data_IF_176973063937
#
_entry.id   IF_176973063937
#
_cell.length_a   1.000
_cell.length_b   1.000
_cell.length_c   1.000
_cell.angle_alpha   90.00
_cell.angle_beta   90.00
_cell.angle_gamma   90.00
#
_symmetry.space_group_name_H-M   'P 1'
#
loop_
_entity.id
_entity.type
_entity.pdbx_description
1 polymer ?
#
# COMPACT_ATOMS: atom_id res chain seq x y z
N UNK A 1 16.22 36.99 19.95
CA UNK A 1 16.43 36.32 18.63
C UNK A 1 15.88 34.90 18.68
N UNK A 2 15.18 34.10 17.95
CA UNK A 2 14.61 32.81 18.51
C UNK A 2 15.83 32.20 17.87
N UNK A 3 16.57 30.70 18.49
CA UNK A 3 17.37 30.18 18.42
C UNK A 3 16.63 28.99 17.03
N UNK A 4 17.80 29.10 16.27
CA UNK A 4 17.59 28.03 14.55
C UNK A 4 16.36 27.11 15.05
N UNK A 5 16.45 26.55 16.02
CA UNK A 5 15.34 25.23 16.83
C UNK A 5 14.04 25.92 16.80
N UNK A 6 13.91 26.97 17.26
CA UNK A 6 12.37 28.04 17.45
C UNK A 6 12.03 27.94 15.85
N UNK A 7 13.01 28.68 14.84
CA UNK A 7 12.48 28.52 13.46
C UNK A 7 11.90 27.64 12.81
N UNK A 8 12.39 25.91 12.65
CA UNK A 8 12.18 25.11 12.30
C UNK A 8 10.67 24.68 12.84
N UNK A 9 10.26 24.75 14.44
CA UNK A 9 9.53 24.37 14.77
C UNK A 9 8.10 25.45 14.07
N UNK A 10 8.72 26.48 14.21
CA UNK A 10 7.29 27.46 13.06
C UNK A 10 6.98 27.44 12.05
N UNK A 11 7.79 27.19 11.24
CA UNK A 11 8.10 26.70 9.65
C UNK A 11 7.06 25.31 9.86
N UNK A 12 7.54 24.23 10.57
CA UNK A 12 6.79 22.81 10.52
C UNK A 12 5.03 23.53 10.87
N UNK A 13 4.63 24.42 12.10
CA UNK A 13 3.19 24.89 12.39
C UNK A 13 2.40 25.81 11.55
N UNK A 14 3.23 26.50 10.69
CA UNK A 14 2.48 28.02 9.80
C UNK A 14 2.64 27.05 8.58
N UNK A 15 2.81 25.79 8.16
CA UNK A 15 3.41 24.67 7.18
C UNK A 15 3.76 25.96 6.12
N UNK A 16 4.66 26.42 6.42
CA UNK A 16 5.39 27.57 5.14
C UNK A 16 6.69 26.38 4.49
N UNK A 17 6.90 25.48 5.28
CA UNK A 17 8.15 24.71 5.05
C UNK A 17 7.73 23.41 4.02
N UNK A 18 8.66 23.20 2.64
CA UNK A 18 7.66 22.40 2.23
C UNK A 18 9.30 21.60 1.67
N UNK A 19 8.91 20.18 0.65
CA UNK A 19 9.94 19.58 0.78
C UNK A 19 10.93 18.92 1.24
N UNK A 20 12.13 19.20 0.97
CA UNK A 20 13.44 18.67 2.13
C UNK A 20 13.71 19.92 3.21
N UNK A 21 13.09 21.01 3.20
CA UNK A 21 13.02 21.91 4.21
C UNK A 21 11.80 21.54 4.86
N UNK A 22 10.73 20.94 4.98
CA UNK A 22 9.06 20.32 5.44
C UNK A 22 10.64 19.38 6.11
N UNK A 23 10.85 17.98 5.36
CA UNK A 23 11.71 16.81 6.03
C UNK A 23 12.45 16.95 7.03
N UNK A 24 13.84 18.18 6.95
CA UNK A 24 14.56 18.86 7.84
C UNK A 24 13.65 18.76 9.31
N UNK A 25 12.80 20.05 9.08
CA UNK A 25 11.87 20.37 10.43
C UNK A 25 11.25 19.13 11.15
N UNK A 26 10.70 18.23 10.39
CA UNK A 26 10.41 17.10 10.95
C UNK A 26 11.17 16.44 11.73
N UNK A 27 12.26 16.13 11.84
CA UNK A 27 13.58 15.79 11.92
C UNK A 27 13.88 16.45 12.90
N UNK A 28 14.44 17.21 12.68
CA UNK A 28 14.69 18.25 13.97
C UNK A 28 13.80 18.05 15.05
N UNK A 29 12.41 18.48 14.91
CA UNK A 29 11.66 18.64 16.30
C UNK A 29 11.45 17.21 17.04
N UNK A 30 11.84 15.81 15.56
CA UNK A 30 11.52 14.75 16.20
C UNK A 30 12.11 14.64 17.45
N UNK A 31 13.87 15.57 16.95
CA UNK A 31 15.18 15.06 17.78
C UNK A 31 15.39 16.01 18.90
N UNK A 32 14.41 17.10 19.16
CA UNK A 32 14.82 18.02 20.02
C UNK A 32 13.56 18.11 20.92
N UNK A 33 14.05 18.08 22.35
CA UNK A 33 13.42 17.98 23.74
C UNK A 33 12.52 19.20 23.70
N UNK A 34 13.26 20.34 23.38
CA UNK A 34 12.95 21.23 23.62
C UNK A 34 11.67 21.56 22.50
N UNK A 35 11.81 21.16 21.27
CA UNK A 35 10.68 21.78 20.25
C UNK A 35 9.74 20.86 20.48
N UNK A 36 9.81 19.87 21.39
CA UNK A 36 8.15 18.83 21.63
C UNK A 36 7.71 19.97 22.72
N UNK A 37 8.29 19.84 23.18
CA UNK A 37 7.86 20.61 24.59
C UNK A 37 7.11 21.93 24.50
N UNK A 38 7.76 22.78 23.38
CA UNK A 38 7.29 23.67 23.07
C UNK A 38 6.14 23.64 22.01
N UNK A 39 6.42 22.93 20.98
CA UNK A 39 4.45 22.27 19.80
C UNK A 39 3.56 22.27 20.83
N UNK A 40 3.51 21.14 22.07
CA UNK A 40 1.87 21.29 22.86
C UNK A 40 1.65 22.63 23.22
N UNK A 41 2.66 23.79 24.10
CA UNK A 41 2.00 24.69 24.14
C UNK A 41 1.49 25.94 22.81
N UNK A 42 2.43 25.64 22.04
CA UNK A 42 2.04 26.63 20.66
C UNK A 42 1.13 26.13 19.51
N UNK A 43 0.62 24.73 19.76
CA UNK A 43 -0.44 23.95 19.29
C UNK A 43 -1.91 24.99 19.79
N UNK A 44 -1.99 24.51 21.08
CA UNK A 44 -3.12 25.08 22.05
C UNK A 44 -2.97 26.64 21.92
N UNK A 45 -2.11 27.11 21.41
CA UNK A 45 -1.91 29.16 21.05
C UNK A 45 -2.83 29.32 19.80
N UNK A 46 -2.09 28.43 18.80
CA UNK A 46 -2.67 28.18 17.14
C UNK A 46 -4.11 28.03 17.57
N UNK A 47 -4.45 26.96 18.23
CA UNK A 47 -6.17 26.80 18.19
C UNK A 47 -6.75 28.12 18.98
N UNK A 48 -6.12 28.76 19.25
CA UNK A 48 -6.53 30.32 20.01
C UNK A 48 -6.84 31.42 19.21
N UNK A 49 -5.60 30.90 18.32
CA UNK A 49 -5.73 32.18 17.18
C UNK A 49 -6.36 32.05 15.38
N UNK A 50 -7.10 30.69 15.66
CA UNK A 50 -7.53 30.13 14.75
C UNK A 50 -9.68 30.93 14.99
N UNK A 51 -9.96 31.80 14.71
CA UNK A 51 -11.26 32.22 14.91
C UNK A 51 -11.76 31.43 13.24
N UNK A 52 -11.64 30.14 13.29
CA UNK A 52 -11.87 29.57 12.00
C UNK A 52 -13.53 29.09 12.77
N UNK A 53 -14.38 29.67 11.80
CA UNK A 53 -15.41 29.23 11.82
C UNK A 53 -15.62 27.56 10.82
N UNK A 54 -16.18 26.91 11.85
CA UNK A 54 -16.17 25.70 11.05
C UNK A 54 -16.93 25.41 9.96
N UNK A 55 -16.20 25.07 8.98
CA UNK A 55 -17.20 25.13 7.20
C UNK A 55 -17.84 23.41 7.43
N UNK A 56 -19.03 23.47 7.24
CA UNK A 56 -20.43 22.53 7.19
C UNK A 56 -19.62 21.25 6.60
N UNK A 57 -19.63 20.28 7.38
CA UNK A 57 -18.92 18.86 6.93
C UNK A 57 -20.36 18.34 5.94
N UNK A 58 -19.68 17.85 5.11
CA UNK A 58 -21.19 17.08 4.11
C UNK A 58 -21.47 15.74 4.95
N UNK A 59 -23.08 15.90 5.45
CA UNK A 59 -23.97 15.19 5.88
C UNK A 59 -23.43 13.35 5.14
N UNK A 60 -23.32 12.92 6.02
CA UNK A 60 -22.89 11.44 6.30
C UNK A 60 -21.02 11.24 5.89
N UNK A 61 -20.28 12.53 5.60
CA UNK A 61 -18.98 12.46 5.58
C UNK A 61 -18.27 11.59 7.23
N UNK A 62 -18.68 11.77 8.08
CA UNK A 62 -18.23 11.05 9.52
C UNK A 62 -18.30 9.52 8.91
N UNK A 63 -19.55 9.52 8.93
CA UNK A 63 -20.14 7.96 8.69
C UNK A 63 -19.40 7.13 7.59
N UNK A 64 -19.14 7.78 6.51
CA UNK A 64 -18.01 7.29 5.26
C UNK A 64 -16.65 7.51 5.86
N UNK A 65 -16.30 8.12 6.94
CA UNK A 65 -14.68 8.11 7.57
C UNK A 65 -14.57 6.73 7.93
N UNK A 66 -15.47 6.74 9.28
CA UNK A 66 -15.56 5.64 9.83
C UNK A 66 -15.70 4.20 9.38
N UNK A 67 -16.92 4.09 8.52
CA UNK A 67 -17.14 3.08 7.69
C UNK A 67 -15.78 2.85 6.99
N UNK A 68 -14.85 3.40 6.58
CA UNK A 68 -13.49 3.14 5.62
C UNK A 68 -12.41 2.67 6.84
N UNK A 69 -12.99 3.42 8.29
CA UNK A 69 -11.82 2.61 9.36
C UNK A 69 -12.38 1.48 10.10
N UNK A 70 -13.57 1.26 9.97
CA UNK A 70 -14.27 0.14 10.41
C UNK A 70 -14.81 -1.18 9.82
N UNK A 71 -14.64 -1.29 8.47
CA UNK A 71 -15.09 -1.76 7.43
C UNK A 71 -13.75 -3.14 6.64
N UNK A 72 -12.83 -3.01 7.79
CA UNK A 72 -11.65 -3.98 7.62
C UNK A 72 -10.55 -2.85 7.26
N UNK A 73 -9.37 -3.95 7.34
CA UNK A 73 -7.87 -3.27 7.57
C UNK A 73 -7.36 -3.08 5.85
N UNK A 74 -6.54 -1.98 5.98
CA UNK A 74 -5.49 -1.64 5.30
C UNK A 74 -5.57 -2.48 3.25
N UNK A 75 -5.81 -3.79 3.30
CA UNK A 75 -6.24 -4.06 2.30
C UNK A 75 -8.08 -3.99 1.98
N UNK A 76 -8.67 -4.18 2.75
CA UNK A 76 -9.97 -4.06 2.65
C UNK A 76 -10.93 -2.98 1.66
N UNK A 77 -9.97 -1.96 1.21
CA UNK A 77 -9.97 -1.04 -0.12
C UNK A 77 -10.17 -1.53 -1.24
N UNK A 78 -9.43 -2.97 -1.37
CA UNK A 78 -9.14 -3.50 -2.71
C UNK A 78 -10.19 -4.82 -3.19
N UNK A 79 -11.18 -4.93 -2.01
CA UNK A 79 -12.19 -5.78 -1.88
C UNK A 79 -12.49 -6.02 -3.57
N UNK A 80 -13.57 -4.94 -4.32
CA UNK A 80 -13.83 -5.13 -5.24
C UNK A 80 -13.28 -5.52 -6.42
N UNK A 81 -11.69 -4.82 -6.50
CA UNK A 81 -11.32 -5.22 -7.46
C UNK A 81 -10.47 -6.70 -7.38
N UNK A 82 -10.40 -7.59 -6.23
CA UNK A 82 -10.07 -8.90 -5.41
C UNK A 82 -11.02 -9.77 -6.09
N UNK A 83 -12.34 -8.96 -6.21
CA UNK A 83 -13.88 -9.94 -6.70
C UNK A 83 -13.48 -10.39 -7.62
N UNK A 84 -13.52 -8.97 -8.54
CA UNK A 84 -13.48 -9.12 -9.85
C UNK A 84 -12.26 -9.70 -10.80
N UNK A 85 -11.23 -9.54 -10.12
CA UNK A 85 -9.72 -10.29 -10.82
C UNK A 85 -9.51 -11.56 -10.68
N UNK A 86 -10.52 -12.09 -9.21
CA UNK A 86 -10.27 -13.63 -8.74
C UNK A 86 -11.27 -14.41 -9.64
N UNK A 87 -12.42 -13.73 -9.58
CA UNK A 87 -14.40 -14.39 -10.07
C UNK A 87 -14.63 -14.94 -8.75
N UNK A 88 -14.47 -13.89 -7.86
CA UNK A 88 -15.35 -14.21 -6.41
C UNK A 88 -16.40 -13.48 -5.90
N UNK A 89 -17.05 -14.00 -4.93
CA UNK A 89 -17.94 -13.17 -4.62
C UNK A 89 -17.54 -11.94 -3.33
N UNK A 90 -17.64 -10.90 -3.14
CA UNK A 90 -17.18 -9.30 -2.21
C UNK A 90 -17.31 -10.58 -0.97
N UNK A 91 -17.86 -11.28 -0.58
CA UNK A 91 -17.51 -11.78 0.52
C UNK A 91 -16.51 -12.85 0.52
N UNK A 92 -16.09 -13.21 -0.56
CA UNK A 92 -14.88 -14.65 -0.13
C UNK A 92 -13.51 -13.33 -0.50
N UNK A 93 -13.91 -12.75 -1.21
CA UNK A 93 -13.02 -11.49 -1.48
C UNK A 93 -12.61 -10.63 -0.25
N UNK A 94 -13.20 -10.44 0.19
CA UNK A 94 -13.04 -9.41 2.39
C UNK A 94 -12.65 -10.56 2.78
N UNK A 95 -12.80 -12.20 3.32
CA UNK A 95 -12.60 -13.26 3.37
C UNK A 95 -10.88 -13.37 3.67
N UNK A 96 -10.61 -13.68 2.06
CA UNK A 96 -9.43 -13.46 1.49
C UNK A 96 -8.67 -12.44 1.56
N UNK A 97 -8.80 -11.41 1.96
CA UNK A 97 -8.22 -10.07 2.43
C UNK A 97 -8.05 -9.85 4.00
N UNK A 98 -8.56 -10.79 4.42
CA UNK A 98 -8.36 -10.80 5.74
C UNK A 98 -7.46 -11.87 6.38
N UNK A 99 -7.48 -12.70 5.31
CA UNK A 99 -6.75 -13.72 5.77
C UNK A 99 -4.81 -13.57 5.60
N UNK A 100 -4.76 -12.37 4.16
CA UNK A 100 -3.49 -12.23 4.01
C UNK A 100 -2.83 -11.01 4.81
N UNK A 101 -3.66 -11.13 5.61
CA UNK A 101 -2.91 -10.24 7.02
C UNK A 101 -2.06 -10.72 8.17
N UNK A 102 -3.16 -12.52 8.05
CA UNK A 102 -1.83 -13.48 9.21
C UNK A 102 -0.91 -13.92 8.45
N UNK A 103 -0.82 -15.50 8.83
CA UNK A 103 0.09 -16.57 8.55
C UNK A 103 -0.11 -17.65 7.89
N UNK A 104 -1.58 -17.79 8.26
CA UNK A 104 -1.97 -18.82 8.06
C UNK A 104 -2.66 -19.29 6.14
N UNK A 105 -1.88 -19.96 5.98
CA UNK A 105 -2.67 -20.96 4.40
C UNK A 105 -0.85 -19.84 3.56
N UNK A 106 -0.36 -19.37 4.23
CA UNK A 106 0.85 -18.71 3.47
C UNK A 106 1.90 -20.07 3.31
N UNK A 107 2.17 -20.27 1.89
CA UNK A 107 3.57 -20.98 1.80
C UNK A 107 4.62 -20.80 1.08
N UNK A 108 5.54 -21.12 1.70
CA UNK A 108 7.25 -20.61 0.98
C UNK A 108 7.23 -20.74 -0.60
N UNK A 109 7.39 -19.35 -1.21
CA UNK A 109 7.21 -19.45 -2.90
C UNK A 109 8.47 -19.75 -3.32
N UNK A 110 8.65 -19.39 -4.79
CA UNK A 110 9.71 -20.21 -5.21
C UNK A 110 11.45 -19.60 -5.03
N UNK A 111 11.10 -18.47 -4.28
CA UNK A 111 12.78 -18.02 -4.24
C UNK A 111 12.40 -17.46 -2.71
N UNK A 112 13.85 -17.64 -2.06
CA UNK A 112 13.97 -16.82 -0.87
C UNK A 112 13.20 -15.63 -0.50
N UNK A 113 12.79 -15.43 0.70
CA UNK A 113 11.75 -14.43 0.97
C UNK A 113 10.32 -14.08 0.12
N UNK A 114 10.09 -14.92 -0.48
CA UNK A 114 8.68 -15.02 -1.55
C UNK A 114 7.86 -15.87 -0.61
N UNK A 115 6.58 -15.68 -0.63
CA UNK A 115 5.42 -16.49 0.52
C UNK A 115 4.24 -16.46 -0.99
N UNK A 116 3.42 -18.00 -1.19
CA UNK A 116 2.35 -17.68 -2.16
C UNK A 116 0.97 -18.22 -0.94
N UNK A 117 0.32 -17.47 -1.30
CA UNK A 117 -1.26 -18.06 -0.63
C UNK A 117 -1.95 -18.41 -1.86
N UNK A 118 -2.01 -19.67 -2.30
CA UNK A 118 -2.93 -19.89 -3.05
C UNK A 118 -4.46 -19.45 -3.11
N UNK A 119 -5.26 -19.07 -4.52
CA UNK A 119 -6.19 -18.89 -4.48
C UNK A 119 -7.47 -20.20 -4.92
N UNK A 120 -8.22 -20.52 -4.58
CA UNK A 120 -9.48 -21.02 -5.30
C UNK A 120 -10.03 -20.23 -5.98
N UNK A 121 -10.05 -19.64 -7.37
CA UNK A 121 -10.33 -18.84 -8.36
C UNK A 121 -12.00 -19.27 -8.73
N UNK A 122 -12.49 -18.25 -9.04
CA UNK A 122 -13.94 -18.57 -9.64
C UNK A 122 -14.02 -18.60 -11.14
N UNK A 123 -14.92 -19.15 -12.00
CA UNK A 123 -15.00 -20.09 -13.22
C UNK A 123 -14.74 -19.91 -14.38
N UNK A 124 -13.78 -17.95 -14.16
CA UNK A 124 -14.05 -17.27 -15.15
C UNK A 124 -12.58 -17.28 -15.56
N UNK A 125 -11.57 -17.92 -14.37
CA UNK A 125 -10.63 -17.63 -13.96
C UNK A 125 -10.09 -19.02 -13.63
N UNK A 126 -10.77 -20.33 -13.45
CA UNK A 126 -10.35 -21.18 -12.59
C UNK A 126 -9.25 -22.26 -13.46
N UNK A 127 -8.91 -22.40 -14.67
CA UNK A 127 -7.77 -22.74 -15.33
C UNK A 127 -6.50 -22.03 -15.28
N UNK A 128 -6.40 -21.00 -14.58
CA UNK A 128 -5.33 -19.97 -14.43
C UNK A 128 -4.98 -20.10 -12.93
N UNK A 129 -3.21 -20.25 -12.48
CA UNK A 129 -2.85 -19.71 -11.20
C UNK A 129 -3.30 -18.57 -10.67
N UNK A 130 -3.76 -18.67 -9.46
CA UNK A 130 -4.73 -17.60 -8.74
C UNK A 130 -3.95 -17.45 -7.15
N UNK A 131 -3.40 -16.67 -7.09
CA UNK A 131 -2.82 -16.21 -5.43
C UNK A 131 -2.44 -14.91 -5.36
N UNK A 132 -2.26 -14.76 -4.07
CA UNK A 132 -1.85 -13.44 -3.72
C UNK A 132 -0.33 -13.98 -3.33
N UNK A 133 0.69 -12.76 -3.41
CA UNK A 133 1.72 -13.38 -3.74
C UNK A 133 2.57 -12.34 -2.67
N UNK A 134 3.43 -12.37 -1.55
CA UNK A 134 4.25 -11.42 -0.61
C UNK A 134 5.56 -11.86 -0.66
N UNK A 135 6.31 -10.28 -1.22
CA UNK A 135 8.02 -10.34 -1.64
C UNK A 135 8.58 -9.25 -0.55
N UNK A 136 9.33 -10.41 -0.03
CA UNK A 136 9.70 -9.56 1.25
C UNK A 136 10.62 -8.47 0.75
N UNK A 137 11.11 -7.28 1.28
CA UNK A 137 11.76 -5.79 0.83
C UNK A 137 13.05 -6.36 0.38
N UNK A 138 13.25 -5.97 -0.93
CA UNK A 138 14.51 -6.35 -1.70
C UNK A 138 14.48 -8.12 -2.01
N UNK A 139 13.59 -8.74 -1.88
CA UNK A 139 13.70 -9.84 -2.18
C UNK A 139 13.22 -10.23 -4.32
N UNK A 140 13.41 -10.89 -4.68
CA UNK A 140 13.32 -11.18 -6.11
C UNK A 140 12.36 -12.27 -5.79
N UNK A 141 11.20 -12.37 -7.10
CA UNK A 141 10.30 -13.14 -7.13
C UNK A 141 11.35 -13.55 -9.16
N UNK A 142 11.51 -14.77 -8.63
CA UNK A 142 12.19 -15.59 -9.63
C UNK A 142 12.13 -15.14 -11.01
N UNK A 143 13.04 -15.37 -12.15
CA UNK A 143 12.46 -15.28 -13.40
C UNK A 143 11.82 -16.22 -13.96
N UNK A 144 10.48 -16.25 -14.72
CA UNK A 144 9.44 -17.35 -15.05
C UNK A 144 9.21 -16.68 -16.45
N UNK A 145 8.40 -17.58 -17.50
CA UNK A 145 8.11 -17.50 -18.60
C UNK A 145 6.27 -17.77 -18.55
N UNK A 146 5.39 -16.81 -18.92
CA UNK A 146 4.28 -17.04 -19.28
C UNK A 146 3.77 -17.36 -20.40
N UNK A 147 2.95 -18.55 -19.84
CA UNK A 147 2.09 -19.85 -21.03
C UNK A 147 0.69 -19.10 -21.62
N UNK A 148 0.41 -17.97 -20.92
CA UNK A 148 -0.92 -17.27 -21.25
C UNK A 148 -0.93 -16.53 -20.62
N UNK A 149 -1.60 -15.01 -20.36
CA UNK A 149 -1.75 -14.13 -20.21
C UNK A 149 -1.50 -13.56 -18.24
N UNK A 150 -0.76 -12.95 -17.93
CA UNK A 150 -0.56 -12.58 -16.73
C UNK A 150 -1.09 -11.22 -16.12
N UNK A 151 -1.68 -11.06 -15.23
CA UNK A 151 -2.20 -10.13 -14.17
C UNK A 151 -1.69 -9.60 -13.07
N UNK A 152 -0.65 -8.76 -12.69
CA UNK A 152 -1.02 -8.54 -11.34
C UNK A 152 -1.61 -7.51 -10.75
N UNK A 153 -1.70 -7.22 -9.90
CA UNK A 153 -2.26 -5.95 -8.96
C UNK A 153 -1.54 -5.88 -8.06
N UNK A 154 -0.64 -4.78 -7.65
CA UNK A 154 -0.10 -4.61 -6.26
C UNK A 154 -0.55 -4.01 -5.38
N UNK A 155 -1.11 -4.61 -4.21
CA UNK A 155 -2.21 -4.71 -3.28
C UNK A 155 -1.20 -3.34 -1.82
N UNK A 156 0.04 -3.95 -1.45
CA UNK A 156 0.92 -3.06 -0.78
C UNK A 156 2.41 -3.18 -1.43
N UNK A 157 2.93 -1.79 -0.52
CA UNK A 157 4.16 -1.72 -1.58
C UNK A 157 4.36 -1.23 -2.76
N UNK A 158 5.75 -2.27 -3.68
CA UNK A 158 5.67 -2.44 -5.07
C UNK A 158 6.77 -2.89 -5.41
N UNK A 159 6.75 -3.24 -6.95
CA UNK A 159 8.19 -3.70 -7.38
C UNK A 159 8.67 -2.97 -8.62
N UNK A 160 9.88 -3.19 -9.13
CA UNK A 160 10.14 -3.22 -10.13
C UNK A 160 10.79 -4.63 -11.03
N UNK A 161 10.23 -4.73 -12.46
CA UNK A 161 10.11 -6.18 -13.30
C UNK A 161 11.85 -5.83 -14.05
N UNK A 162 12.65 -6.58 -14.70
CA UNK A 162 13.36 -6.59 -15.42
C UNK A 162 13.52 -5.90 -16.66
N UNK A 163 12.35 -5.45 -17.00
CA UNK A 163 11.88 -4.55 -18.19
C UNK A 163 12.25 -2.97 -17.56
N UNK A 164 12.66 -2.36 -16.33
CA UNK A 164 12.39 -1.71 -15.46
C UNK A 164 11.36 -1.00 -15.09
N UNK A 165 10.23 -1.61 -15.24
CA UNK A 165 9.01 -1.07 -14.95
C UNK A 165 8.67 -1.07 -13.43
N UNK A 166 8.29 0.16 -13.07
CA UNK A 166 7.91 -0.02 -11.31
C UNK A 166 6.12 -0.21 -11.63
N UNK A 167 5.80 -0.67 -10.23
CA UNK A 167 4.22 -1.13 -9.94
C UNK A 167 4.03 -0.70 -8.93
N UNK A 168 3.38 -0.13 -8.71
CA UNK A 168 2.82 0.72 -6.78
C UNK A 168 1.48 0.26 -6.53
N UNK A 169 1.51 0.16 -5.83
CA UNK A 169 -0.26 -0.13 -4.75
C UNK A 169 -0.96 0.45 -5.58
N UNK A 170 -2.21 -0.17 -5.94
CA UNK A 170 -3.25 0.09 -6.58
C UNK A 170 -3.32 -0.24 -8.56
N UNK A 171 -2.11 -0.18 -8.62
CA UNK A 171 -1.64 -0.10 -9.76
C UNK A 171 -1.70 -1.70 -10.58
N UNK A 172 -1.82 -1.97 -11.77
CA UNK A 172 -2.06 -3.06 -12.43
C UNK A 172 -1.05 -3.38 -13.82
N UNK A 173 -0.10 -4.41 -13.57
CA UNK A 173 0.49 -4.53 -14.72
C UNK A 173 0.30 -5.97 -15.61
N UNK A 174 0.16 -6.08 -16.58
CA UNK A 174 -1.02 -7.17 -17.45
C UNK A 174 0.18 -7.55 -18.51
N UNK A 175 1.00 -8.26 -18.92
CA UNK A 175 1.98 -9.32 -19.46
C UNK A 175 1.00 -10.53 -20.28
N UNK A 176 1.30 -9.76 -21.68
CA UNK A 176 1.30 -11.04 -22.78
C UNK A 176 1.53 -12.43 -22.44
N UNK A 177 0.75 -13.48 -22.88
CA UNK A 177 1.61 -15.47 -23.51
C UNK A 177 2.82 -14.82 -24.02
N UNK A 178 3.57 -15.49 -23.67
CA UNK A 178 4.76 -15.64 -24.63
C UNK A 178 6.15 -14.78 -23.74
N UNK A 179 5.88 -13.70 -23.04
CA UNK A 179 6.70 -12.62 -22.27
C UNK A 179 6.96 -13.54 -21.10
N UNK A 180 8.37 -13.13 -20.59
CA UNK A 180 8.89 -14.00 -19.56
C UNK A 180 9.86 -12.39 -18.29
N UNK A 181 9.65 -12.61 -17.44
CA UNK A 181 10.68 -11.86 -16.44
C UNK A 181 11.00 -12.23 -15.05
N UNK A 182 11.64 -11.25 -14.41
CA UNK A 182 11.70 -11.64 -12.98
C UNK A 182 11.44 -10.34 -12.40
N UNK A 183 11.02 -10.16 -11.05
CA UNK A 183 10.92 -8.82 -10.55
C UNK A 183 11.31 -8.68 -9.14
N UNK A 184 11.45 -7.14 -8.74
CA UNK A 184 12.19 -7.09 -7.08
C UNK A 184 11.45 -6.56 -6.59
N UNK A 185 10.73 -6.55 -5.43
CA UNK A 185 10.37 -5.66 -4.35
C UNK A 185 10.88 -4.85 -3.81
N UNK A 186 10.35 -3.80 -3.97
CA UNK A 186 11.07 -1.94 -3.49
C UNK A 186 12.13 -2.29 -1.91
N UNK A 187 13.53 -1.82 -1.61
CA UNK A 187 13.22 -1.74 -0.13
C UNK A 187 12.64 -1.15 0.59
N UNK A 188 12.88 -1.62 1.80
CA UNK A 188 12.49 -1.15 2.59
C UNK A 188 10.61 -1.52 3.10
N UNK A 189 10.13 -1.81 1.97
CA UNK A 189 8.28 -1.69 1.73
C UNK A 189 7.64 -2.99 1.35
N UNK A 190 8.77 -3.78 0.28
CA UNK A 190 8.19 -5.11 0.20
C UNK A 190 7.00 -4.84 -0.76
N UNK A 191 6.52 -6.20 -1.12
CA UNK A 191 5.25 -6.27 -2.00
C UNK A 191 4.72 -7.19 -1.91
N UNK A 192 3.10 -7.03 -1.52
CA UNK A 192 1.90 -7.76 -1.56
C UNK A 192 1.21 -7.42 -3.02
N UNK A 193 0.99 -8.78 -3.57
CA UNK A 193 0.58 -8.22 -4.72
C UNK A 193 -0.89 -9.54 -5.36
N UNK A 194 -1.35 -9.34 -6.32
CA UNK A 194 -3.10 -10.31 -6.20
C UNK A 194 -2.25 -10.63 -7.89
N UNK A 195 -2.02 -11.80 -8.07
CA UNK A 195 -1.59 -12.78 -9.30
C UNK A 195 -2.63 -13.63 -9.89
N UNK A 196 -3.13 -13.12 -11.21
CA UNK A 196 -3.50 -14.43 -12.47
C UNK A 196 -2.82 -14.89 -13.34
N UNK A 197 -2.32 -15.89 -13.09
CA UNK A 197 -1.28 -16.53 -14.17
C UNK A 197 -2.09 -17.30 -15.48
N UNK A 198 -2.77 -17.15 -16.80
CA UNK A 198 -3.21 -18.09 -17.48
C UNK A 198 -2.47 -19.47 -17.75
N UNK A 199 -2.92 -20.50 -17.92
CA UNK A 199 -1.96 -21.64 -17.87
C UNK A 199 -2.34 -22.08 -19.49
N UNK A 200 -2.59 -20.96 -20.78
CA UNK A 200 -3.35 -21.23 -22.36
C UNK A 200 -3.20 -19.82 -22.71
N UNK A 201 -2.28 -19.68 -24.16
CA UNK A 201 -2.69 -18.67 -24.93
C UNK A 201 -4.52 -18.60 -24.88
N UNK A 202 -4.66 -17.10 -24.86
CA UNK A 202 -5.97 -16.62 -25.30
C UNK A 202 -6.35 -16.17 -26.12
#
# INVERSE_FOLDING_TARGET
MPSEAHEQLLELMTGEASGAELQAAIEHVRNCPECRAAQDKLGKAVDMFHDVSPVAVPVGAAERLLSRARSGGRLQFFTDQIAQLFDLSTEDAADLLRRAHGTEGWEEGPGPGVKILPVNAGPRVSESITALVRVEPGATFPFHPHLGPETVMVLEGGFRDSQGVEVWRGEVQRMPGGTEHDFVAFEGVGCLCAAVNALMPG
#
